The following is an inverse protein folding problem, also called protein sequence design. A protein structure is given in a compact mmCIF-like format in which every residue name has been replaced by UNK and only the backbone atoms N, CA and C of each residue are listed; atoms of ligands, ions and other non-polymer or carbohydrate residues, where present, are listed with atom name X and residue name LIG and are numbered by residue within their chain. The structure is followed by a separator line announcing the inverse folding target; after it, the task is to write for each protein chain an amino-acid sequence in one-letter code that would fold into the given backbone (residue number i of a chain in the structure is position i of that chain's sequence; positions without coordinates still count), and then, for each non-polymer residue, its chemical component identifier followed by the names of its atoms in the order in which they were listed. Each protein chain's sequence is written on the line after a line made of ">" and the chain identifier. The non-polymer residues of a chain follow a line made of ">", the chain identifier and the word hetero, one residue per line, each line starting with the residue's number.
data_IF_919179726309
#
_entry.id   IF_919179726309
#
_cell.length_a   1.000
_cell.length_b   1.000
_cell.length_c   1.000
_cell.angle_alpha   90.00
_cell.angle_beta   90.00
_cell.angle_gamma   90.00
#
_symmetry.space_group_name_H-M   'P 1'
#
loop_
_entity.id
_entity.type
_entity.pdbx_description
1 polymer ?
#
# COMPACT_ATOMS: atom_id res chain seq x y z
N UNK A 1 -0.69 30.86 2.89
CA UNK A 1 -1.13 31.17 2.27
C UNK A 1 -1.33 30.71 2.38
N UNK A 2 -0.59 30.95 2.25
CA UNK A 2 -0.99 31.03 1.94
C UNK A 2 -0.65 30.57 2.60
N UNK A 3 -0.23 30.47 2.55
CA UNK A 3 -0.94 30.84 2.24
C UNK A 3 -0.40 29.87 2.84
N UNK A 4 -0.75 30.57 2.46
CA UNK A 4 -0.35 30.28 2.13
C UNK A 4 -0.32 29.62 2.47
N UNK A 5 -0.25 29.53 2.02
CA UNK A 5 -0.70 29.58 2.01
C UNK A 5 -0.36 28.76 2.62
N UNK A 6 -0.43 29.50 2.19
CA UNK A 6 -0.09 29.14 2.26
C UNK A 6 -0.86 28.20 2.57
N UNK A 7 -0.37 28.53 2.45
CA UNK A 7 -0.75 28.41 2.52
C UNK A 7 -1.04 27.85 2.97
N UNK A 8 -0.51 28.11 2.58
CA UNK A 8 -1.11 27.30 2.74
C UNK A 8 -1.10 26.97 3.01
N UNK A 9 -0.98 27.03 2.94
CA UNK A 9 -1.50 26.62 2.27
C UNK A 9 -1.97 25.85 2.65
N UNK A 10 -1.56 26.31 2.98
CA UNK A 10 -2.29 25.60 2.63
C UNK A 10 -2.45 24.38 2.71
N UNK A 11 -2.42 25.38 2.72
CA UNK A 11 -3.15 24.99 2.65
C UNK A 11 -3.70 24.39 3.03
N UNK A 12 -3.72 24.66 2.87
CA UNK A 12 -3.60 24.38 2.37
C UNK A 12 -4.12 23.21 2.87
N UNK A 13 -4.54 23.20 2.73
CA UNK A 13 -4.89 23.17 2.44
C UNK A 13 -5.27 22.65 2.99
N UNK A 14 -5.44 22.37 2.55
CA UNK A 14 -5.95 22.27 2.08
C UNK A 14 -6.40 21.63 1.68
N UNK A 15 -6.08 22.40 1.55
CA UNK A 15 -6.59 21.66 1.18
C UNK A 15 -6.87 21.29 0.66
N UNK A 16 -7.06 21.51 0.63
CA UNK A 16 -7.46 20.87 0.32
C UNK A 16 -7.34 20.33 -0.07
N UNK A 17 -7.58 20.81 -0.12
CA UNK A 17 -7.59 20.55 -1.01
C UNK A 17 -7.58 19.21 -1.00
N UNK A 18 -7.72 19.73 -1.24
CA UNK A 18 -7.67 19.08 -1.41
C UNK A 18 -7.82 18.12 -1.68
N UNK A 19 -7.85 18.79 -1.82
CA UNK A 19 -7.61 18.05 -1.73
C UNK A 19 -7.13 16.93 -0.93
N UNK A 20 -7.75 17.07 -1.36
CA UNK A 20 -7.70 16.23 -0.70
C UNK A 20 -7.28 15.75 -0.70
N UNK A 21 -8.04 15.28 -0.82
CA UNK A 21 -7.95 14.56 -0.67
C UNK A 21 -7.39 13.95 -0.45
N UNK A 22 -7.58 13.36 -0.42
CA UNK A 22 -6.71 12.82 0.07
C UNK A 22 -6.56 12.05 0.61
N UNK A 23 -6.51 12.27 0.71
CA UNK A 23 -5.72 12.21 1.56
C UNK A 23 -5.96 11.30 2.62
N UNK A 24 -6.04 11.52 2.00
CA UNK A 24 -6.94 10.59 3.45
C UNK A 24 -6.44 9.10 3.41
N UNK A 25 -6.14 8.29 2.12
CA UNK A 25 -5.45 6.97 2.83
C UNK A 25 -4.00 7.56 2.79
N UNK A 26 -3.07 6.75 3.51
CA UNK A 26 -1.81 6.43 3.17
C UNK A 26 -1.36 5.20 2.46
N UNK A 27 -2.38 4.40 1.73
CA UNK A 27 -2.15 3.40 0.78
C UNK A 27 -1.51 4.14 -0.52
N UNK A 28 -0.53 3.96 -0.98
CA UNK A 28 0.05 4.59 -2.28
C UNK A 28 -0.85 3.59 -3.70
N UNK A 29 -1.08 4.18 -4.50
CA UNK A 29 -1.84 3.31 -5.72
C UNK A 29 -0.35 2.97 -6.46
N UNK A 30 0.08 2.09 -6.89
CA UNK A 30 1.29 1.94 -7.77
C UNK A 30 0.94 1.39 -9.08
N UNK A 31 1.90 0.97 -10.50
CA UNK A 31 1.82 0.36 -11.50
C UNK A 31 3.03 -0.09 -11.66
N UNK A 32 3.27 -1.05 -12.63
CA UNK A 32 4.26 -1.29 -13.54
C UNK A 32 5.45 -0.91 -13.34
N UNK A 33 5.44 0.61 -13.65
CA UNK A 33 5.84 1.41 -14.15
C UNK A 33 6.78 2.17 -13.12
N UNK A 34 5.88 1.73 -11.66
CA UNK A 34 6.46 3.06 -9.89
C UNK A 34 7.19 1.53 -9.34
N UNK A 35 6.47 0.68 -9.87
CA UNK A 35 6.74 -0.39 -8.92
C UNK A 35 8.44 -0.79 -7.82
N UNK A 36 9.63 -0.27 -9.10
CA UNK A 36 10.98 -0.20 -8.36
C UNK A 36 11.19 1.23 -7.80
N UNK A 37 10.45 2.42 -7.92
CA UNK A 37 10.43 3.13 -7.63
C UNK A 37 10.10 3.30 -5.88
N UNK A 38 8.47 2.71 -5.96
CA UNK A 38 8.01 2.93 -4.90
C UNK A 38 8.11 1.52 -3.76
N UNK A 39 8.63 0.64 -4.38
CA UNK A 39 8.86 -0.64 -3.21
C UNK A 39 10.74 -0.74 -3.76
N UNK A 40 11.53 -0.61 -3.75
CA UNK A 40 13.00 -1.26 -4.06
C UNK A 40 13.78 0.14 -3.67
N UNK A 41 13.06 1.31 -3.74
CA UNK A 41 14.02 2.01 -3.37
C UNK A 41 13.69 3.11 -2.23
N UNK A 42 13.04 2.34 -1.06
CA UNK A 42 12.53 3.13 -0.51
C UNK A 42 13.29 2.27 0.75
N UNK A 43 13.31 2.99 1.79
CA UNK A 43 14.59 2.33 2.94
C UNK A 43 13.66 1.62 4.31
N UNK A 44 12.45 1.85 4.27
CA UNK A 44 11.54 1.05 5.11
C UNK A 44 10.52 0.05 4.61
N UNK A 45 10.45 -1.03 5.19
CA UNK A 45 9.59 -2.35 4.12
C UNK A 45 8.66 -1.86 3.72
N UNK A 46 8.50 -2.44 2.81
CA UNK A 46 7.40 -2.08 1.71
C UNK A 46 6.37 -3.09 2.13
N UNK A 47 4.95 -3.47 2.34
CA UNK A 47 4.17 -4.19 2.19
C UNK A 47 3.08 -3.89 0.78
N UNK A 48 3.10 -4.44 -0.50
CA UNK A 48 2.51 -4.61 -1.29
C UNK A 48 1.58 -5.65 -1.37
N UNK A 49 -0.10 -4.68 -1.32
CA UNK A 49 -1.16 -5.45 -1.64
C UNK A 49 -1.86 -5.78 -2.90
N UNK A 50 -1.84 -6.82 -3.54
CA UNK A 50 -2.44 -7.26 -4.77
C UNK A 50 -3.76 -7.43 -4.74
N UNK A 51 -4.63 -6.69 -5.64
CA UNK A 51 -5.98 -6.54 -6.18
C UNK A 51 -6.57 -6.82 -7.14
N UNK A 52 -7.93 -7.30 -7.40
CA UNK A 52 -8.16 -7.23 -8.15
C UNK A 52 -10.21 -6.32 -8.21
N UNK A 53 -10.64 -6.31 -9.17
CA UNK A 53 -12.06 -5.28 -9.27
C UNK A 53 -13.14 -6.48 -9.32
N UNK A 54 -12.50 -7.54 -9.70
CA UNK A 54 -13.49 -8.92 -9.80
C UNK A 54 -13.26 -9.37 -8.39
N UNK A 55 -12.52 -9.54 -7.59
CA UNK A 55 -12.32 -10.07 -6.45
C UNK A 55 -13.04 -10.00 -5.50
N UNK A 56 -14.13 -10.21 -4.58
CA UNK A 56 -14.84 -10.02 -3.61
C UNK A 56 -13.98 -10.13 -2.60
N UNK A 57 -13.63 -11.50 -1.96
CA UNK A 57 -12.37 -11.55 -1.08
C UNK A 57 -11.71 -9.97 -0.43
N UNK A 58 -11.06 -9.68 -1.85
CA UNK A 58 -10.16 -8.10 -1.52
C UNK A 58 -10.61 -6.94 -1.40
N UNK A 59 -12.35 -6.83 -1.04
CA UNK A 59 -13.57 -5.92 -0.84
C UNK A 59 -13.31 -5.95 0.92
N UNK A 60 -12.97 -6.98 1.02
CA UNK A 60 -12.91 -7.24 2.73
C UNK A 60 -11.55 -7.01 3.62
N UNK A 61 -10.79 -7.45 2.51
CA UNK A 61 -9.27 -7.02 2.99
C UNK A 61 -8.99 -5.50 2.66
N UNK A 62 -9.51 -4.91 1.51
CA UNK A 62 -9.18 -3.47 1.71
C UNK A 62 -9.35 -2.60 3.40
N UNK A 63 -10.21 -2.73 3.62
CA UNK A 63 -10.38 -1.68 4.79
C UNK A 63 -9.35 -2.26 5.78
N UNK A 64 -9.24 -3.67 6.24
CA UNK A 64 -7.99 -3.97 6.97
C UNK A 64 -6.28 -3.27 6.54
N UNK A 65 -5.94 -3.11 5.38
CA UNK A 65 -4.96 -2.44 4.59
C UNK A 65 -4.82 -0.89 4.88
N UNK A 66 -6.10 -0.38 4.42
CA UNK A 66 -6.17 1.24 4.95
C UNK A 66 -5.45 1.06 6.45
N UNK A 67 -5.96 0.31 7.37
CA UNK A 67 -5.57 0.67 8.83
C UNK A 67 -4.32 0.02 8.99
N UNK A 68 -3.79 -0.54 8.49
CA UNK A 68 -2.42 -0.69 8.20
C UNK A 68 -1.63 0.12 8.08
N UNK A 69 -1.70 0.73 6.88
CA UNK A 69 -1.59 1.76 6.49
C UNK A 69 -0.93 2.98 7.34
N UNK A 70 -2.09 3.14 8.20
CA UNK A 70 -2.30 4.49 9.26
C UNK A 70 -1.47 3.91 10.01
N UNK A 71 -1.66 2.68 10.62
CA UNK A 71 -1.24 2.19 12.29
C UNK A 71 0.36 2.20 12.08
N UNK A 72 1.00 1.82 11.13
CA UNK A 72 2.37 1.65 10.60
C UNK A 72 3.16 2.97 9.66
N UNK A 73 2.82 3.33 9.69
CA UNK A 73 3.25 4.47 8.67
C UNK A 73 4.41 5.07 9.04
N UNK A 74 4.90 4.97 10.09
CA UNK A 74 6.72 5.46 10.60
C UNK A 74 7.32 4.11 9.94
N UNK A 75 6.65 3.03 10.23
CA UNK A 75 7.82 1.71 10.07
C UNK A 75 7.54 1.10 8.76
N UNK A 76 6.42 1.34 8.19
CA UNK A 76 5.78 0.55 6.95
C UNK A 76 5.67 1.33 6.11
N UNK A 77 6.03 0.96 4.85
CA UNK A 77 5.04 1.65 3.13
C UNK A 77 4.35 0.80 3.02
N UNK A 78 2.98 1.50 2.61
CA UNK A 78 2.12 0.48 1.95
C UNK A 78 1.85 0.51 0.44
N UNK A 79 1.58 0.06 -0.23
CA UNK A 79 1.05 0.31 -1.69
C UNK A 79 0.48 -0.83 -2.00
N UNK A 80 -0.44 -0.57 -2.96
CA UNK A 80 -1.52 -1.33 -3.91
C UNK A 80 -1.48 -1.27 -5.04
N UNK A 81 -1.68 -2.71 -5.71
CA UNK A 81 -1.65 -2.76 -7.12
C UNK A 81 -2.63 -3.64 -7.63
N UNK A 82 -3.14 -3.45 -8.63
CA UNK A 82 -4.13 -4.00 -9.56
C UNK A 82 -3.51 -4.99 -10.29
N UNK A 83 -3.68 -6.22 -10.50
CA UNK A 83 -3.34 -7.29 -11.22
C UNK A 83 -3.67 -7.13 -12.48
N UNK A 84 -4.74 -7.08 -12.85
CA UNK A 84 -4.95 -7.32 -14.43
C UNK A 84 -3.98 -5.95 -15.19
N UNK A 85 -3.97 -4.99 -15.24
CA UNK A 85 -3.33 -4.21 -15.95
C UNK A 85 -1.55 -3.91 -15.37
N UNK A 86 -1.17 -4.50 -14.59
CA UNK A 86 0.28 -4.48 -14.29
C UNK A 86 0.45 -5.93 -14.56
N UNK A 87 0.62 -6.67 -15.45
CA UNK A 87 1.18 -8.44 -15.52
C UNK A 87 2.56 -8.12 -14.75
N UNK A 88 3.42 -7.59 -15.08
CA UNK A 88 4.94 -7.56 -15.01
C UNK A 88 4.94 -7.55 -13.47
N UNK A 89 4.45 -6.26 -12.77
CA UNK A 89 4.82 -6.87 -10.96
C UNK A 89 4.00 -8.31 -10.72
N UNK A 90 2.65 -8.83 -11.13
CA UNK A 90 2.51 -10.03 -10.86
C UNK A 90 3.51 -11.31 -11.26
N UNK A 91 3.81 -11.20 -12.34
CA UNK A 91 5.50 -12.06 -12.47
C UNK A 91 6.38 -11.88 -11.68
N UNK A 92 6.89 -10.64 -11.40
CA UNK A 92 7.92 -10.45 -10.51
C UNK A 92 7.41 -10.62 -9.23
N UNK A 93 6.49 -10.45 -8.70
CA UNK A 93 5.90 -11.35 -7.53
C UNK A 93 5.46 -12.48 -7.06
N UNK A 94 5.16 -13.69 -8.51
CA UNK A 94 5.07 -14.30 -8.43
C UNK A 94 3.73 -14.71 -7.63
N UNK A 95 2.19 -13.83 -7.80
CA UNK A 95 1.56 -13.72 -7.53
C UNK A 95 0.87 -14.36 -8.55
N UNK A 96 -0.19 -15.72 -7.47
CA UNK A 96 -1.15 -16.53 -8.13
C UNK A 96 -2.97 -16.48 -8.34
N UNK A 97 -2.73 -15.67 -6.84
CA UNK A 97 -4.59 -15.48 -6.43
C UNK A 97 -4.66 -13.98 -5.48
N UNK A 98 -5.34 -13.50 -5.59
CA UNK A 98 -5.72 -12.62 -5.30
C UNK A 98 -7.03 -12.91 -4.02
N UNK A 99 -7.29 -11.79 -2.88
CA UNK A 99 -6.01 -10.89 -2.26
C UNK A 99 -4.71 -11.43 -2.32
N UNK A 100 -3.27 -10.81 -2.59
CA UNK A 100 -2.24 -10.95 -2.09
C UNK A 100 -1.53 -9.74 -1.43
N UNK A 101 -0.72 -10.23 -0.77
CA UNK A 101 0.33 -9.73 0.16
C UNK A 101 1.80 -10.16 -0.08
N UNK A 102 2.75 -9.31 -0.49
CA UNK A 102 4.15 -9.41 -0.44
C UNK A 102 5.08 -8.13 0.54
N UNK A 103 5.89 -8.84 1.76
CA UNK A 103 6.63 -7.64 2.39
C UNK A 103 8.06 -7.34 1.64
N UNK A 104 8.43 -6.65 1.26
CA UNK A 104 9.83 -5.71 0.41
C UNK A 104 10.81 -5.30 1.65
N UNK A 105 11.76 -5.75 2.26
CA UNK A 105 12.55 -5.06 2.55
C UNK A 105 14.24 -4.91 1.99
N UNK A 106 14.79 -3.74 1.97
CA UNK A 106 16.19 -4.02 0.87
C UNK A 106 16.37 -4.37 -0.42
N UNK A 107 15.26 -4.61 -1.06
CA UNK A 107 14.89 -4.85 -2.41
C UNK A 107 15.04 -6.70 -2.25
N UNK A 108 14.60 -7.34 -1.44
CA UNK A 108 14.71 -8.57 -0.67
C UNK A 108 12.93 -8.93 -0.69
N UNK A 109 12.62 -9.83 -1.10
CA UNK A 109 11.01 -10.12 -0.51
C UNK A 109 11.20 -11.39 0.64
N UNK A 110 10.68 -10.87 1.82
CA UNK A 110 11.11 -11.15 3.12
C UNK A 110 9.50 -12.05 3.59
N UNK A 111 8.37 -11.78 2.79
CA UNK A 111 7.69 -12.53 3.06
C UNK A 111 6.19 -12.62 2.11
N UNK A 112 5.32 -13.44 2.31
CA UNK A 112 4.73 -13.45 1.35
C UNK A 112 3.27 -14.16 1.78
N UNK A 113 1.88 -13.69 1.32
CA UNK A 113 0.96 -14.35 2.16
C UNK A 113 -0.51 -14.59 0.34
N UNK A 114 -1.04 -15.66 1.24
CA UNK A 114 -2.06 -15.09 -0.44
C UNK A 114 -3.75 -15.42 0.12
N UNK A 115 -4.54 -15.08 -0.53
CA UNK A 115 -6.04 -15.46 -0.06
C UNK A 115 -6.78 -14.40 1.19
N UNK A 116 -7.47 -14.21 1.64
CA UNK A 116 -8.55 -13.92 2.76
C UNK A 116 -7.54 -14.15 3.86
N UNK A 117 -7.30 -12.68 4.53
CA UNK A 117 -6.53 -12.62 6.23
C UNK A 117 -7.69 -11.90 6.44
N UNK A 118 -7.81 -12.12 7.82
CA UNK A 118 -8.80 -11.64 8.90
C UNK A 118 -8.20 -10.39 9.17
N UNK A 119 -8.18 -9.39 10.07
CA UNK A 119 -7.26 -7.96 10.59
C UNK A 119 -6.13 -8.92 11.73
N UNK A 120 -7.15 -9.54 12.59
CA UNK A 120 -6.13 -10.15 13.76
C UNK A 120 -4.81 -10.84 13.07
N UNK A 121 -4.99 -11.73 12.16
CA UNK A 121 -3.94 -12.31 11.38
C UNK A 121 -3.29 -11.89 10.97
N UNK A 122 -3.29 -10.41 10.16
CA UNK A 122 -2.40 -9.54 9.20
C UNK A 122 -1.86 -8.85 9.77
N UNK A 123 -2.47 -7.78 11.08
CA UNK A 123 -1.48 -7.68 12.15
C UNK A 123 -0.12 -8.77 12.59
N UNK A 124 -0.85 -10.33 12.91
CA UNK A 124 0.76 -10.92 13.74
C UNK A 124 1.25 -10.82 11.76
N UNK A 125 0.90 -10.71 10.99
CA UNK A 125 1.58 -10.98 9.61
C UNK A 125 2.68 -10.18 9.87
N UNK A 126 2.03 -9.02 10.11
CA UNK A 126 2.84 -7.66 9.76
C UNK A 126 3.88 -7.63 10.90
N UNK A 127 3.58 -7.66 12.03
CA UNK A 127 4.38 -7.43 13.23
C UNK A 127 5.95 -9.04 13.00
N UNK A 128 5.44 -9.71 12.70
CA UNK A 128 6.34 -11.03 12.46
C UNK A 128 7.81 -10.32 11.23
N UNK A 129 7.32 -9.27 10.78
CA UNK A 129 8.31 -9.04 9.67
C UNK A 129 8.67 -6.90 9.81
N UNK A 130 8.12 -6.41 10.20
CA UNK A 130 8.34 -5.24 10.82
C UNK A 130 8.09 -4.98 12.16
N UNK A 131 9.74 -4.79 12.90
CA UNK A 131 9.32 -4.24 14.28
C UNK A 131 9.29 -2.65 14.48
#
# INVERSE_FOLDING_TARGET
>A
MDNCRKLPRTPMMISNDGEEINTVSSVTVISDQKFDQEVFEVEKPVLVYFWASWCGPCRLVSPSIDWVAKTYDERLKVVKLEVDPNPNSVAKCDVKGVPALRIFKDKKLIATHEGAIGKPQLQSFIDTYVS
#
